data_IF_121861582067
#
_entry.id   IF_121861582067
#
_cell.length_a   1.000
_cell.length_b   1.000
_cell.length_c   1.000
_cell.angle_alpha   90.00
_cell.angle_beta   90.00
_cell.angle_gamma   90.00
#
_symmetry.space_group_name_H-M   'P 1'
#
loop_
_entity.id
_entity.type
_entity.pdbx_description
1 polymer ?
#
# COMPACT_ATOMS: atom_id res chain seq x y z
N UNK A 1 52.31 -59.92 47.65
CA UNK A 1 52.53 -61.00 48.58
C UNK A 1 50.92 -61.78 48.92
N UNK A 2 50.85 -63.07 48.74
CA UNK A 2 50.05 -64.32 48.92
C UNK A 2 48.31 -64.07 49.12
N UNK A 3 47.35 -64.93 48.46
CA UNK A 3 47.72 -66.29 48.93
C UNK A 3 47.02 -66.90 47.40
N UNK A 4 47.32 -67.84 46.84
CA UNK A 4 47.03 -68.81 46.42
C UNK A 4 45.41 -69.73 46.01
N UNK A 5 45.54 -70.12 44.95
CA UNK A 5 45.23 -71.59 44.38
C UNK A 5 43.87 -72.76 44.62
N UNK A 6 44.05 -73.43 43.99
CA UNK A 6 43.85 -74.29 43.17
C UNK A 6 42.92 -74.68 42.16
N UNK A 7 43.15 -75.55 41.35
CA UNK A 7 42.22 -76.05 40.07
C UNK A 7 41.97 -77.65 40.15
N UNK A 8 41.35 -78.11 39.29
CA UNK A 8 40.81 -79.17 39.09
C UNK A 8 39.96 -80.25 39.67
N UNK A 9 38.86 -80.67 39.35
CA UNK A 9 38.43 -81.50 37.97
C UNK A 9 37.06 -81.97 37.55
N UNK A 10 36.29 -82.28 36.31
CA UNK A 10 35.44 -82.95 36.03
C UNK A 10 34.04 -82.85 36.33
N UNK A 11 32.78 -82.50 35.43
CA UNK A 11 32.94 -84.00 35.00
C UNK A 11 31.49 -83.28 33.88
N UNK A 12 31.45 -83.83 32.75
CA UNK A 12 30.53 -84.30 31.70
C UNK A 12 29.00 -84.36 32.26
N UNK A 13 28.08 -84.18 31.56
CA UNK A 13 26.91 -84.43 31.01
C UNK A 13 26.43 -83.78 29.85
N UNK A 14 26.30 -84.44 28.86
CA UNK A 14 25.44 -84.26 27.14
C UNK A 14 23.76 -84.64 27.56
N UNK A 15 23.46 -83.46 27.53
CA UNK A 15 22.87 -83.88 25.86
C UNK A 15 21.57 -82.53 25.97
N UNK A 16 21.36 -82.72 24.44
CA UNK A 16 20.23 -82.38 23.32
C UNK A 16 20.07 -80.59 23.01
N UNK A 17 20.69 -80.57 21.87
CA UNK A 17 19.97 -80.10 20.71
C UNK A 17 18.85 -79.17 20.68
N UNK A 18 19.04 -77.81 20.33
CA UNK A 18 18.40 -76.97 19.85
C UNK A 18 18.22 -75.98 19.54
N UNK A 19 18.16 -74.72 19.21
CA UNK A 19 17.50 -73.30 18.48
C UNK A 19 17.89 -72.40 19.55
N UNK A 20 19.29 -71.70 19.04
CA UNK A 20 19.52 -70.10 19.56
C UNK A 20 19.33 -69.52 17.96
N UNK A 21 18.38 -68.60 17.95
CA UNK A 21 18.01 -67.75 16.74
C UNK A 21 19.16 -66.84 16.42
N UNK A 22 19.77 -66.59 15.26
CA UNK A 22 20.44 -65.24 15.05
C UNK A 22 19.46 -64.12 14.74
N UNK A 23 19.80 -63.58 15.81
CA UNK A 23 19.51 -62.29 16.11
C UNK A 23 19.99 -61.52 14.66
N UNK A 24 19.21 -60.99 13.50
CA UNK A 24 19.80 -60.19 12.62
C UNK A 24 19.78 -58.48 13.12
N UNK A 25 20.85 -58.02 13.58
CA UNK A 25 20.90 -56.49 13.88
C UNK A 25 21.19 -55.61 13.08
N UNK A 26 19.70 -55.51 11.94
CA UNK A 26 20.10 -54.69 11.09
C UNK A 26 19.84 -53.15 11.15
N UNK A 27 20.77 -52.00 11.46
CA UNK A 27 21.08 -51.05 11.01
C UNK A 27 19.61 -49.87 10.85
N UNK A 28 19.04 -50.02 11.07
CA UNK A 28 17.85 -49.04 10.25
C UNK A 28 18.84 -47.72 10.64
N UNK A 29 19.53 -47.39 9.36
CA UNK A 29 19.98 -45.71 9.23
C UNK A 29 18.35 -45.00 8.61
N UNK A 30 17.77 -44.83 10.07
CA UNK A 30 16.52 -43.67 9.98
C UNK A 30 17.42 -42.64 8.94
N UNK A 31 17.76 -42.31 7.79
CA UNK A 31 17.68 -40.97 6.85
C UNK A 31 16.30 -40.22 7.70
N UNK A 32 16.70 -39.48 8.78
CA UNK A 32 15.26 -38.53 9.01
C UNK A 32 15.80 -37.51 7.45
N UNK A 33 15.27 -37.66 6.69
CA UNK A 33 14.70 -36.60 5.83
C UNK A 33 14.10 -35.66 6.12
N UNK A 34 15.48 -34.59 6.68
CA UNK A 34 14.50 -33.41 7.25
C UNK A 34 13.75 -32.56 6.29
N UNK A 35 12.30 -32.46 6.06
CA UNK A 35 11.86 -31.49 5.44
C UNK A 35 12.92 -30.46 5.37
N UNK A 36 12.76 -30.04 4.16
CA UNK A 36 13.44 -28.86 3.83
C UNK A 36 12.18 -28.07 3.96
N UNK A 37 11.84 -27.23 5.44
CA UNK A 37 11.13 -26.02 5.73
C UNK A 37 12.08 -25.17 5.38
N UNK A 38 12.03 -24.36 4.08
CA UNK A 38 12.83 -23.13 3.99
C UNK A 38 11.51 -22.11 3.08
N UNK A 39 10.41 -22.05 3.20
CA UNK A 39 9.51 -20.87 3.04
C UNK A 39 9.57 -19.55 3.56
N UNK A 40 10.71 -19.35 4.49
CA UNK A 40 10.91 -18.13 4.85
C UNK A 40 11.96 -17.28 4.44
N UNK A 41 12.76 -18.16 3.79
CA UNK A 41 14.08 -17.56 3.33
C UNK A 41 14.70 -16.54 2.63
N UNK A 42 13.29 -16.27 1.54
CA UNK A 42 13.32 -15.79 0.23
C UNK A 42 13.01 -14.20 0.52
N UNK A 43 12.23 -13.96 1.70
CA UNK A 43 11.77 -12.53 2.03
C UNK A 43 13.00 -11.81 2.51
N UNK A 44 13.03 -10.67 1.85
CA UNK A 44 14.08 -9.39 1.95
C UNK A 44 13.37 -7.80 2.48
N UNK A 45 13.76 -7.59 3.71
CA UNK A 45 13.46 -6.65 4.36
C UNK A 45 14.45 -5.32 3.57
N UNK A 46 13.35 -4.34 3.22
CA UNK A 46 14.07 -3.72 2.57
C UNK A 46 13.58 -2.03 2.83
N UNK A 47 14.54 -1.47 3.85
CA UNK A 47 14.44 0.08 4.41
C UNK A 47 14.19 1.10 3.73
N UNK A 48 13.06 1.54 3.46
CA UNK A 48 12.43 2.82 2.91
C UNK A 48 12.68 4.14 4.00
N UNK A 49 14.07 4.66 4.39
CA UNK A 49 14.25 5.53 5.63
C UNK A 49 14.82 6.77 5.30
N UNK A 50 14.35 8.15 5.60
CA UNK A 50 14.16 9.15 5.90
C UNK A 50 15.99 9.51 6.26
N UNK A 51 16.76 9.88 5.80
CA UNK A 51 18.18 10.51 5.91
C UNK A 51 18.52 10.87 6.89
N UNK A 52 18.26 10.48 8.11
CA UNK A 52 18.62 11.32 9.62
C UNK A 52 17.87 13.32 9.27
N UNK A 53 16.87 13.37 8.67
CA UNK A 53 16.51 14.44 8.15
C UNK A 53 16.66 15.50 9.72
N UNK A 54 16.36 16.53 9.71
CA UNK A 54 16.18 17.65 10.19
C UNK A 54 15.12 18.98 10.03
N UNK A 55 13.72 18.64 9.81
CA UNK A 55 13.22 19.87 9.45
C UNK A 55 13.00 20.85 10.17
N UNK A 56 12.89 22.03 10.19
CA UNK A 56 13.18 23.09 11.28
C UNK A 56 11.85 24.15 11.09
N UNK A 57 10.98 23.57 10.16
CA UNK A 57 9.62 24.56 9.43
C UNK A 57 8.49 23.23 9.91
N UNK A 58 7.38 24.00 9.81
CA UNK A 58 6.25 23.38 10.31
C UNK A 58 5.61 22.65 9.28
N UNK A 59 4.32 21.78 8.99
CA UNK A 59 3.58 21.49 7.87
C UNK A 59 5.02 21.31 6.84
N UNK A 60 6.18 20.99 7.01
CA UNK A 60 7.06 20.25 5.78
C UNK A 60 7.16 19.04 5.77
N UNK A 61 6.95 18.95 4.32
CA UNK A 61 6.87 17.62 3.29
C UNK A 61 8.36 17.25 2.47
N UNK A 62 8.62 16.39 3.06
CA UNK A 62 10.24 15.64 2.68
C UNK A 62 9.84 14.46 1.57
N UNK A 63 11.09 14.39 0.64
CA UNK A 63 10.96 13.20 -0.28
C UNK A 63 12.27 12.68 -0.15
N UNK A 64 12.43 11.45 -0.08
CA UNK A 64 13.62 10.80 -1.17
C UNK A 64 13.50 9.65 -1.48
N UNK A 65 14.05 8.91 -3.09
CA UNK A 65 13.89 8.25 -3.63
C UNK A 65 14.93 7.25 -3.75
N UNK A 66 14.29 5.97 -4.01
CA UNK A 66 14.69 4.94 -3.85
C UNK A 66 14.81 4.01 -5.25
N UNK A 67 15.60 3.50 -5.92
CA UNK A 67 16.00 3.28 -6.86
C UNK A 67 15.95 1.20 -7.11
N UNK A 68 14.26 0.99 -7.77
CA UNK A 68 14.44 -0.17 -8.14
C UNK A 68 15.35 -0.77 -9.39
N UNK A 69 15.11 -2.58 -8.87
CA UNK A 69 16.17 -2.96 -10.32
C UNK A 69 15.84 -2.76 -11.18
N UNK A 70 16.95 -2.27 -12.30
CA UNK A 70 16.75 -2.34 -13.61
C UNK A 70 16.66 -3.16 -14.60
N UNK A 71 17.06 -4.55 -14.15
CA UNK A 71 16.79 -5.59 -14.89
C UNK A 71 16.02 -6.45 -14.68
N UNK A 72 15.56 -6.50 -13.85
CA UNK A 72 14.57 -7.45 -13.19
C UNK A 72 13.41 -6.61 -12.61
N UNK A 73 12.41 -7.22 -11.45
CA UNK A 73 11.68 -7.22 -10.96
C UNK A 73 11.69 -7.76 -9.56
N UNK A 74 11.01 -6.85 -8.60
CA UNK A 74 10.46 -7.42 -7.03
C UNK A 74 9.41 -7.28 -6.41
N UNK A 75 8.40 -8.11 -6.14
CA UNK A 75 7.45 -8.26 -5.41
C UNK A 75 7.58 -7.76 -4.23
N UNK A 76 6.40 -6.61 -3.88
CA UNK A 76 6.07 -5.92 -2.12
C UNK A 76 5.06 -6.63 -1.76
N UNK A 77 4.94 -7.31 -0.97
CA UNK A 77 3.83 -7.63 -0.11
C UNK A 77 3.73 -7.79 1.25
N UNK A 78 4.73 -6.57 1.84
CA UNK A 78 4.01 -6.30 3.10
C UNK A 78 4.77 -4.81 3.69
N UNK A 79 4.04 -4.15 4.06
CA UNK A 79 3.87 -2.61 4.20
C UNK A 79 4.42 -2.13 6.09
N UNK A 80 5.46 -2.31 6.50
CA UNK A 80 5.68 -1.76 7.82
C UNK A 80 6.13 -0.28 8.34
N UNK A 81 5.37 0.39 8.95
CA UNK A 81 5.90 1.82 9.42
C UNK A 81 6.74 1.77 9.75
N UNK A 82 7.83 2.12 9.88
CA UNK A 82 9.22 2.77 10.83
C UNK A 82 8.95 4.03 11.31
N UNK A 83 8.02 4.43 12.08
CA UNK A 83 7.60 5.88 12.30
C UNK A 83 6.80 5.80 13.40
N UNK A 84 6.52 7.01 14.15
CA UNK A 84 5.48 7.25 15.76
C UNK A 84 5.06 8.67 15.12
N UNK A 85 3.58 8.65 15.48
CA UNK A 85 2.66 9.89 15.10
C UNK A 85 3.75 11.22 15.98
N UNK A 86 4.36 11.18 16.72
CA UNK A 86 5.03 12.31 17.68
C UNK A 86 5.91 12.80 16.60
N UNK A 87 6.33 12.28 15.34
CA UNK A 87 7.70 12.70 14.82
C UNK A 87 7.18 12.90 13.36
N UNK A 88 5.97 11.56 12.58
CA UNK A 88 5.78 12.07 11.02
C UNK A 88 4.32 11.53 11.11
N UNK A 89 3.84 13.17 11.02
CA UNK A 89 2.28 13.18 11.08
C UNK A 89 1.56 12.02 9.84
N UNK A 90 2.25 11.96 8.65
CA UNK A 90 1.93 10.80 7.28
C UNK A 90 3.02 10.35 6.98
N UNK A 91 3.08 9.26 6.22
CA UNK A 91 3.40 8.88 4.80
C UNK A 91 3.15 8.01 3.78
N UNK A 92 3.60 8.82 2.66
CA UNK A 92 3.04 8.32 1.60
C UNK A 92 4.15 7.79 0.97
N UNK A 93 3.50 6.79 0.04
CA UNK A 93 4.99 6.13 -0.95
C UNK A 93 4.63 5.71 -2.30
N UNK A 94 5.23 6.46 -3.50
CA UNK A 94 5.02 6.82 -4.47
C UNK A 94 6.05 5.51 -5.30
N UNK A 95 5.17 5.54 -6.59
CA UNK A 95 5.83 4.30 -7.76
C UNK A 95 6.01 5.91 -8.88
N UNK A 96 7.31 6.12 -8.93
CA UNK A 96 7.85 7.05 -10.40
C UNK A 96 8.86 5.91 -11.19
N UNK A 97 8.09 6.52 -12.83
CA UNK A 97 9.43 6.52 -13.89
C UNK A 97 10.55 7.07 -13.27
N UNK A 98 10.08 8.41 -13.00
CA UNK A 98 11.73 9.25 -12.32
C UNK A 98 11.07 10.56 -11.25
N UNK A 99 11.93 10.39 -10.17
CA UNK A 99 11.46 11.01 -8.93
C UNK A 99 11.57 12.73 -9.47
N UNK A 100 10.85 13.34 -8.87
CA UNK A 100 11.26 14.50 -9.22
C UNK A 100 12.45 15.29 -8.79
N UNK A 101 13.45 14.48 -7.62
CA UNK A 101 14.75 15.35 -7.79
C UNK A 101 15.50 13.96 -7.65
N UNK A 102 16.92 13.70 -8.31
CA UNK A 102 17.95 12.74 -8.05
C UNK A 102 19.23 12.98 -8.64
N UNK A 103 20.11 12.07 -7.91
CA UNK A 103 21.48 12.46 -8.08
C UNK A 103 21.94 11.12 -8.51
N UNK A 104 23.09 11.23 -9.27
CA UNK A 104 23.51 9.70 -10.25
C UNK A 104 24.03 9.35 -9.08
N UNK A 105 24.61 9.83 -7.84
CA UNK A 105 25.86 9.05 -7.17
C UNK A 105 25.41 9.98 -5.26
N UNK A 106 24.40 10.34 -4.95
CA UNK A 106 23.91 11.34 -3.90
C UNK A 106 23.07 9.82 -3.59
N UNK A 107 23.27 8.99 -2.43
CA UNK A 107 22.92 7.92 -1.71
C UNK A 107 20.95 8.54 -1.60
N UNK A 108 21.06 9.58 -1.18
CA UNK A 108 19.50 10.18 -0.72
C UNK A 108 19.37 11.55 -0.64
N UNK A 109 19.43 12.13 -1.75
CA UNK A 109 19.16 13.25 -1.85
C UNK A 109 17.62 13.21 -1.35
N UNK A 110 17.31 14.36 -0.27
CA UNK A 110 16.22 14.71 -0.02
C UNK A 110 15.58 16.30 -0.48
N UNK A 111 14.29 16.67 -0.57
CA UNK A 111 14.16 17.74 -1.64
C UNK A 111 12.45 17.86 -0.66
N UNK A 112 11.77 19.33 -0.31
CA UNK A 112 10.73 19.37 -0.02
C UNK A 112 9.46 18.97 -1.59
N UNK A 113 8.81 18.59 -1.15
CA UNK A 113 8.13 17.98 -2.46
C UNK A 113 6.94 18.94 -2.62
N UNK A 114 6.50 20.10 -2.11
CA UNK A 114 6.05 21.11 -2.73
C UNK A 114 4.92 21.64 -2.24
N UNK A 115 4.32 20.42 -1.47
CA UNK A 115 2.66 20.22 -0.87
C UNK A 115 2.11 21.45 -0.19
N UNK A 116 2.95 22.20 0.44
CA UNK A 116 2.56 23.33 1.22
C UNK A 116 3.12 24.67 0.33
N UNK A 117 1.86 25.68 0.52
CA UNK A 117 2.33 27.09 0.00
C UNK A 117 3.23 28.09 0.70
N UNK A 118 4.13 28.82 0.18
CA UNK A 118 4.91 29.52 1.18
C UNK A 118 5.80 29.71 1.82
N UNK A 119 6.20 28.70 2.89
CA UNK A 119 7.13 28.77 3.32
C UNK A 119 8.59 28.14 3.33
N UNK A 120 9.54 28.72 3.14
CA UNK A 120 10.92 28.25 2.71
C UNK A 120 11.67 27.32 3.79
N UNK A 121 11.58 25.73 3.66
CA UNK A 121 11.80 24.63 4.46
C UNK A 121 13.10 24.58 4.37
N UNK A 122 13.94 25.09 3.96
CA UNK A 122 15.62 25.24 3.09
C UNK A 122 15.88 24.14 2.66
N UNK A 123 15.04 23.33 2.18
CA UNK A 123 15.47 22.25 0.99
C UNK A 123 14.85 22.63 -0.41
N UNK A 124 15.46 22.51 -1.03
CA UNK A 124 15.33 22.20 -2.68
C UNK A 124 13.95 21.94 -2.73
N UNK A 125 12.98 22.79 -3.38
CA UNK A 125 11.81 22.49 -4.14
C UNK A 125 12.08 21.32 -5.17
N UNK A 126 11.02 20.06 -5.41
CA UNK A 126 10.64 19.59 -6.60
C UNK A 126 9.06 18.66 -6.49
N UNK A 127 8.59 18.41 -7.25
CA UNK A 127 7.08 17.20 -7.07
C UNK A 127 8.44 16.16 -7.03
N UNK A 128 6.73 15.18 -5.83
CA UNK A 128 6.81 13.64 -5.98
C UNK A 128 7.92 13.12 -7.04
N UNK A 129 7.20 13.12 -8.15
CA UNK A 129 7.18 12.72 -9.68
C UNK A 129 7.59 13.49 -10.27
N UNK A 130 8.70 13.89 -11.21
CA UNK A 130 8.51 14.32 -12.38
C UNK A 130 7.79 13.46 -13.92
N UNK A 131 7.84 11.79 -14.12
CA UNK A 131 7.06 11.37 -14.82
C UNK A 131 6.78 9.99 -13.89
N UNK A 132 5.41 9.41 -14.45
CA UNK A 132 4.84 8.29 -14.15
C UNK A 132 4.48 7.75 -12.56
N UNK A 133 3.95 9.08 -11.91
CA UNK A 133 3.44 9.23 -10.35
C UNK A 133 2.55 7.84 -10.53
N UNK A 134 2.73 7.63 -8.98
CA UNK A 134 1.31 6.65 -8.77
C UNK A 134 1.50 6.32 -7.05
N UNK A 135 0.56 6.70 -6.23
CA UNK A 135 0.57 6.13 -5.19
C UNK A 135 0.29 4.48 -4.98
N UNK A 136 1.57 4.08 -4.19
CA UNK A 136 1.41 2.58 -3.60
C UNK A 136 0.95 2.63 -2.37
N UNK A 137 0.82 3.03 -1.31
CA UNK A 137 0.85 2.83 -0.04
C UNK A 137 0.62 3.92 0.59
N UNK A 138 0.11 4.52 1.76
CA UNK A 138 0.20 5.41 2.68
C UNK A 138 -0.04 5.18 4.01
N UNK A 139 0.37 5.76 5.15
CA UNK A 139 0.28 5.48 6.53
C UNK A 139 0.05 7.11 7.45
N UNK A 140 -1.03 6.48 8.78
CA UNK A 140 -1.06 7.81 8.90
C UNK A 140 -1.90 7.46 10.72
N UNK A 141 -1.14 8.25 11.59
CA UNK A 141 -1.66 8.09 12.98
C UNK A 141 -1.85 6.43 13.39
N UNK A 142 -0.87 6.16 13.68
CA UNK A 142 0.03 4.98 14.11
C UNK A 142 -0.40 3.31 13.84
N UNK A 143 -1.53 3.52 12.10
CA UNK A 143 -1.60 2.77 11.63
C UNK A 143 -1.27 1.21 11.96
N UNK A 144 -1.36 0.04 11.75
CA UNK A 144 -0.78 -0.94 11.86
C UNK A 144 0.17 -1.25 10.23
N UNK A 145 0.62 -2.35 10.32
CA UNK A 145 1.21 -2.76 8.90
C UNK A 145 0.41 -2.89 8.00
N UNK A 146 0.37 -3.05 6.66
CA UNK A 146 -0.30 -3.43 5.52
C UNK A 146 0.40 -4.96 5.21
N UNK A 147 -0.55 -6.06 5.27
CA UNK A 147 -0.19 -7.16 4.77
C UNK A 147 -1.20 -6.81 3.48
N UNK A 148 -0.64 -7.70 2.26
CA UNK A 148 -1.60 -8.13 1.13
C UNK A 148 -2.04 -9.29 0.82
N UNK A 149 -3.16 -9.64 0.60
CA UNK A 149 -3.78 -10.75 0.66
C UNK A 149 -2.53 -11.38 -0.10
N UNK A 150 -3.08 -13.02 0.53
CA UNK A 150 -2.88 -13.90 0.54
C UNK A 150 -2.31 -14.15 -1.82
N UNK A 151 -1.11 -14.39 -2.01
CA UNK A 151 -0.45 -14.13 -3.51
C UNK A 151 -0.51 -13.06 -4.04
N UNK A 152 -0.77 -11.74 -3.42
CA UNK A 152 -1.06 -10.80 -3.97
C UNK A 152 -0.09 -9.97 -3.81
N UNK A 153 0.62 -8.92 -4.97
CA UNK A 153 1.91 -8.24 -4.62
C UNK A 153 2.12 -6.93 -5.51
N UNK A 154 2.11 -5.89 -4.82
CA UNK A 154 2.56 -5.07 -5.96
C UNK A 154 3.99 -5.18 -6.99
N UNK A 155 4.32 -4.91 -7.73
CA UNK A 155 5.74 -5.56 -8.95
C UNK A 155 5.91 -4.28 -9.05
N UNK A 156 7.60 -4.33 -8.51
CA UNK A 156 8.40 -3.05 -9.19
C UNK A 156 9.78 -3.45 -10.02
N UNK A 157 9.81 -2.46 -10.26
CA UNK A 157 11.69 -2.47 -11.20
C UNK A 157 11.04 -2.74 -12.47
N UNK A 158 12.26 -3.13 -13.18
CA UNK A 158 12.18 -3.78 -14.98
C UNK A 158 11.45 -2.69 -15.56
N UNK A 159 10.09 -3.12 -16.68
CA UNK A 159 9.24 -2.74 -17.66
C UNK A 159 8.03 -2.38 -16.85
N UNK A 160 7.81 -2.52 -15.54
CA UNK A 160 6.78 -2.20 -14.59
C UNK A 160 5.96 -1.01 -14.56
N UNK A 161 6.83 0.46 -14.95
CA UNK A 161 6.71 1.76 -14.96
C UNK A 161 6.80 2.11 -13.05
N UNK A 162 7.36 1.06 -12.83
CA UNK A 162 7.72 1.80 -11.22
C UNK A 162 9.15 1.74 -11.14
N UNK A 163 10.01 2.35 -11.66
CA UNK A 163 11.56 2.54 -11.42
C UNK A 163 12.42 3.23 -10.26
N UNK A 164 11.34 3.66 -9.75
CA UNK A 164 11.70 4.48 -8.66
C UNK A 164 10.52 3.95 -7.50
N UNK A 165 10.73 4.22 -6.41
CA UNK A 165 9.95 4.26 -4.65
C UNK A 165 10.20 5.80 -4.00
N UNK A 166 9.50 6.41 -4.41
CA UNK A 166 9.68 8.01 -3.29
C UNK A 166 9.14 7.80 -2.09
N UNK A 167 9.87 7.77 -1.06
CA UNK A 167 9.07 8.61 0.13
C UNK A 167 8.53 9.45 0.29
N UNK A 168 7.64 9.76 0.80
CA UNK A 168 7.27 11.03 1.84
C UNK A 168 6.66 11.23 2.58
N UNK A 169 7.06 12.27 3.54
CA UNK A 169 6.93 12.26 5.15
C UNK A 169 6.94 13.46 5.52
N UNK A 170 5.53 13.61 6.03
CA UNK A 170 4.81 14.73 6.31
C UNK A 170 5.44 15.33 8.00
N UNK A 171 6.18 16.31 8.06
CA UNK A 171 6.43 16.85 9.57
C UNK A 171 5.57 18.15 9.85
N UNK A 172 4.44 17.65 10.69
CA UNK A 172 3.40 18.82 11.32
C UNK A 172 3.92 19.18 12.25
N UNK A 173 4.98 18.98 13.04
CA UNK A 173 5.74 19.10 14.81
C UNK A 173 7.07 19.35 14.51
N UNK A 174 7.68 20.10 14.96
CA UNK A 174 9.43 20.35 14.70
C UNK A 174 10.03 20.71 16.03
N UNK A 175 9.65 20.57 17.48
CA UNK A 175 9.97 20.99 18.72
C UNK A 175 11.25 19.56 18.78
N UNK A 176 10.83 18.59 18.26
CA UNK A 176 12.50 17.82 18.36
C UNK A 176 13.87 18.07 17.71
N UNK A 177 13.62 19.03 16.55
CA UNK A 177 14.09 19.06 15.90
C UNK A 177 14.95 20.16 15.93
N UNK A 178 14.51 21.61 16.57
CA UNK A 178 14.61 22.83 17.24
C UNK A 178 15.46 22.59 18.06
N UNK A 179 15.80 21.35 18.96
CA UNK A 179 16.69 20.88 19.66
C UNK A 179 17.98 19.86 19.13
N UNK A 180 18.20 20.23 17.83
CA UNK A 180 19.09 19.23 17.03
C UNK A 180 18.73 17.45 17.33
N UNK A 181 17.77 17.25 17.09
CA UNK A 181 17.07 15.86 16.66
C UNK A 181 17.29 15.62 15.41
N UNK A 182 17.10 14.67 15.22
CA UNK A 182 16.75 14.18 13.55
C UNK A 182 15.88 12.63 13.90
N UNK A 183 15.57 12.76 12.65
CA UNK A 183 14.79 11.60 12.02
C UNK A 183 14.51 10.77 11.16
N UNK A 184 14.57 8.99 11.20
CA UNK A 184 14.85 8.56 10.15
C UNK A 184 13.31 7.49 9.74
N UNK A 185 12.04 8.66 9.91
CA UNK A 185 10.51 8.02 9.48
C UNK A 185 10.91 7.66 8.15
N UNK A 186 9.84 6.23 7.88
CA UNK A 186 9.79 5.79 6.73
C UNK A 186 9.06 4.19 7.02
N UNK A 187 9.47 3.54 5.97
CA UNK A 187 8.32 2.53 5.26
C UNK A 187 9.25 1.45 5.31
N UNK A 188 9.37 0.25 6.22
CA UNK A 188 10.47 -1.20 5.73
C UNK A 188 9.08 -2.00 4.98
N UNK A 189 9.73 -2.08 3.77
CA UNK A 189 9.24 -3.49 3.30
C UNK A 189 9.21 -4.57 2.70
N UNK A 190 8.49 -5.32 3.15
CA UNK A 190 8.57 -6.70 2.73
C UNK A 190 8.67 -7.37 1.19
N UNK A 191 10.01 -7.97 0.89
CA UNK A 191 10.05 -8.03 -1.04
C UNK A 191 10.20 -9.37 -1.06
N UNK A 192 9.64 -9.89 -1.76
CA UNK A 192 10.15 -10.99 -2.66
C UNK A 192 10.84 -11.35 -3.81
N UNK A 193 11.62 -11.79 -4.54
CA UNK A 193 12.44 -11.92 -5.90
C UNK A 193 11.35 -12.56 -7.01
N UNK A 194 12.23 -11.91 -8.16
CA UNK A 194 11.32 -12.19 -9.24
C UNK A 194 11.01 -13.94 -9.39
N UNK A 195 11.81 -14.28 -8.84
CA UNK A 195 11.61 -16.47 -8.76
C UNK A 195 10.40 -16.73 -8.20
N UNK A 196 10.03 -16.11 -7.54
CA UNK A 196 8.90 -16.51 -6.14
C UNK A 196 7.74 -16.86 -6.69
N UNK A 197 7.02 -17.85 -6.57
CA UNK A 197 6.21 -18.47 -7.22
C UNK A 197 4.73 -18.56 -6.14
N UNK A 198 5.05 -18.45 -5.30
CA UNK A 198 3.31 -17.76 -4.55
C UNK A 198 3.01 -16.76 -5.22
N UNK A 199 3.37 -15.74 -5.84
CA UNK A 199 2.76 -14.50 -6.21
C UNK A 199 2.12 -14.83 -7.46
N UNK A 200 0.52 -14.68 -7.28
CA UNK A 200 0.06 -15.25 -8.39
C UNK A 200 -1.14 -14.06 -9.67
N UNK A 201 -1.09 -13.01 -8.36
CA UNK A 201 -1.72 -11.86 -9.21
C UNK A 201 -1.29 -10.57 -8.01
N UNK A 202 -0.97 -9.83 -9.28
CA UNK A 202 -0.75 -8.36 -9.17
C UNK A 202 -1.22 -6.85 -8.91
N UNK A 203 -0.76 -6.04 -7.58
CA UNK A 203 -1.96 -5.34 -7.22
C UNK A 203 -1.95 -3.72 -7.79
N UNK A 204 -2.52 -3.31 -8.00
CA UNK A 204 -2.46 -1.93 -8.48
C UNK A 204 -3.31 -0.82 -7.58
N UNK A 205 -3.42 0.26 -8.16
CA UNK A 205 -3.87 1.62 -7.09
C UNK A 205 -4.37 2.21 -8.48
N UNK A 206 -6.34 2.25 -7.97
CA UNK A 206 -7.01 3.14 -9.26
C UNK A 206 -7.00 4.55 -8.31
N UNK A 207 -6.80 6.02 -9.07
CA UNK A 207 -7.13 6.82 -8.55
C UNK A 207 -8.76 7.64 -9.02
N UNK A 208 -9.86 7.80 -8.15
CA UNK A 208 -10.64 8.54 -8.93
C UNK A 208 -10.34 10.02 -8.32
N UNK A 209 -10.34 10.81 -9.00
CA UNK A 209 -10.71 12.75 -7.86
C UNK A 209 -10.66 12.99 -9.45
N UNK A 210 -11.12 14.45 -8.91
CA UNK A 210 -12.04 15.64 -9.31
C UNK A 210 -11.37 16.88 -9.72
N UNK A 211 -11.50 18.11 -10.64
CA UNK A 211 -10.97 18.99 -10.26
C UNK A 211 -12.73 20.06 -10.29
N UNK A 212 -12.34 21.69 -9.91
CA UNK A 212 -13.14 21.84 -10.23
C UNK A 212 -13.24 22.89 -8.78
N UNK A 213 -14.37 23.55 -8.26
CA UNK A 213 -14.27 24.77 -7.52
C UNK A 213 -15.62 24.45 -6.24
N UNK A 214 -15.53 25.17 -5.18
CA UNK A 214 -16.55 25.59 -4.02
C UNK A 214 -16.80 26.68 -3.82
N UNK A 215 -17.90 26.99 -4.00
CA UNK A 215 -18.36 28.67 -3.09
C UNK A 215 -18.11 28.39 -1.68
N UNK A 216 -17.82 29.95 -1.11
CA UNK A 216 -17.73 30.40 0.12
C UNK A 216 -19.44 30.05 0.94
N UNK A 217 -19.08 29.07 1.96
CA UNK A 217 -20.36 29.03 2.79
C UNK A 217 -21.19 27.98 2.34
N UNK A 218 -21.04 27.20 1.31
CA UNK A 218 -21.66 26.35 0.45
C UNK A 218 -21.51 24.61 0.67
N UNK A 219 -21.80 23.67 0.35
CA UNK A 219 -22.19 22.24 0.78
C UNK A 219 -22.31 22.11 -0.65
N UNK A 220 -21.34 21.20 -1.49
CA UNK A 220 -20.97 20.60 -2.74
C UNK A 220 -20.39 19.62 -2.68
N UNK A 221 -20.69 18.75 -4.06
CA UNK A 221 -20.46 17.44 -4.10
C UNK A 221 -19.81 17.30 -5.69
N UNK A 222 -18.44 16.71 -4.59
CA UNK A 222 -16.88 16.78 -6.08
C UNK A 222 -17.55 15.18 -6.70
N UNK A 223 -18.06 14.91 -7.64
CA UNK A 223 -18.29 13.75 -8.39
C UNK A 223 -16.80 13.08 -9.63
N UNK A 224 -16.52 12.00 -9.74
CA UNK A 224 -16.28 11.38 -10.74
C UNK A 224 -16.91 10.27 -11.31
N UNK A 225 -16.90 9.72 -12.48
CA UNK A 225 -17.60 8.09 -12.70
C UNK A 225 -16.79 7.94 -14.15
N UNK A 226 -15.96 6.84 -14.24
CA UNK A 226 -15.20 6.17 -15.56
C UNK A 226 -15.76 5.22 -15.89
N UNK A 227 -15.95 4.62 -16.85
CA UNK A 227 -15.96 3.27 -17.21
C UNK A 227 -14.67 2.57 -17.06
N UNK A 228 -14.89 1.43 -16.96
CA UNK A 228 -13.39 0.42 -17.48
C UNK A 228 -13.77 -0.07 -18.56
N UNK A 229 -13.03 0.11 -19.35
CA UNK A 229 -12.61 -0.12 -20.95
C UNK A 229 -11.55 -0.84 -21.31
N UNK A 230 -10.93 -1.24 -19.85
CA UNK A 230 -10.11 -2.58 -19.97
C UNK A 230 -10.72 -3.67 -19.98
N UNK A 231 -10.11 -4.88 -20.54
CA UNK A 231 -10.75 -6.26 -20.92
C UNK A 231 -10.05 -7.04 -19.49
N UNK A 232 -9.91 -6.76 -18.59
CA UNK A 232 -9.16 -7.27 -17.41
C UNK A 232 -10.51 -6.90 -16.19
N UNK A 233 -10.45 -7.93 -15.59
CA UNK A 233 -11.16 -7.99 -14.23
C UNK A 233 -10.32 -7.73 -13.13
N UNK A 234 -10.70 -6.51 -12.30
CA UNK A 234 -10.32 -6.25 -11.08
C UNK A 234 -10.63 -6.30 -9.82
N UNK A 235 -10.28 -6.89 -8.46
CA UNK A 235 -10.38 -6.95 -7.25
C UNK A 235 -10.22 -6.16 -6.42
N UNK A 236 -11.02 -4.72 -6.20
CA UNK A 236 -10.92 -4.07 -5.01
C UNK A 236 -10.70 -4.70 -3.75
N UNK A 237 -9.73 -4.55 -2.65
CA UNK A 237 -9.28 -5.30 -1.41
C UNK A 237 -9.35 -4.02 -0.24
N UNK A 238 -9.26 -2.94 -1.32
CA UNK A 238 -8.58 -2.06 0.28
C UNK A 238 -9.04 -0.44 -0.37
N UNK A 239 -9.00 0.64 -0.05
CA UNK A 239 -9.26 1.77 -0.08
C UNK A 239 -9.26 3.14 0.87
N UNK A 240 -8.85 4.38 -0.05
CA UNK A 240 -8.11 5.36 0.99
C UNK A 240 -9.12 6.42 0.59
N UNK A 241 -9.40 7.56 1.44
CA UNK A 241 -9.96 8.53 0.83
C UNK A 241 -9.42 9.54 1.34
N UNK A 242 -9.17 10.93 0.57
CA UNK A 242 -8.43 11.78 0.79
C UNK A 242 -8.91 13.08 0.58
N UNK A 243 -9.15 14.24 1.02
CA UNK A 243 -9.61 15.50 1.16
C UNK A 243 -8.36 16.33 1.69
N UNK A 244 -8.31 17.93 2.19
CA UNK A 244 -7.96 18.60 2.81
C UNK A 244 -9.09 18.66 3.90
N UNK A 245 -9.22 20.06 4.43
CA UNK A 245 -9.92 20.17 5.37
C UNK A 245 -11.26 20.58 5.85
N UNK A 246 -11.84 20.48 3.83
CA UNK A 246 -13.49 20.68 4.15
C UNK A 246 -14.64 19.44 3.99
N UNK A 247 -13.59 18.47 3.65
CA UNK A 247 -13.92 16.60 3.57
C UNK A 247 -15.20 16.64 4.91
N UNK A 248 -16.41 16.22 4.45
CA UNK A 248 -17.20 15.54 5.06
C UNK A 248 -17.40 13.97 4.70
N UNK A 249 -17.16 13.67 3.70
CA UNK A 249 -17.37 12.00 3.77
C UNK A 249 -16.54 11.81 2.38
N UNK A 250 -15.73 10.97 2.14
CA UNK A 250 -15.60 10.25 0.39
C UNK A 250 -16.86 9.12 0.30
N UNK A 251 -16.93 8.27 -1.02
CA UNK A 251 -17.31 7.26 -1.06
C UNK A 251 -17.22 6.96 -2.26
N UNK A 252 -16.90 5.17 -2.35
CA UNK A 252 -16.86 4.86 -4.45
C UNK A 252 -17.38 3.90 -3.94
N UNK A 253 -17.66 4.19 -5.29
CA UNK A 253 -19.51 2.95 -5.81
C UNK A 253 -18.48 2.04 -7.29
N UNK A 254 -18.77 1.04 -7.54
CA UNK A 254 -19.26 0.63 -8.69
C UNK A 254 -20.37 0.53 -9.04
N UNK A 255 -21.21 0.64 -10.72
CA UNK A 255 -21.74 0.63 -11.45
C UNK A 255 -21.58 -0.24 -12.23
N UNK A 256 -22.60 -1.53 -12.02
CA UNK A 256 -22.57 -2.65 -13.17
C UNK A 256 -23.38 -1.99 -14.42
N UNK A 257 -23.00 -3.06 -15.26
CA UNK A 257 -24.00 -3.34 -16.56
C UNK A 257 -25.60 -3.18 -16.86
N UNK A 258 -25.85 -3.61 -15.32
CA UNK A 258 -27.33 -3.03 -15.23
C UNK A 258 -27.92 -1.89 -14.76
N UNK A 259 -27.03 -1.31 -14.28
CA UNK A 259 -27.19 0.13 -13.56
C UNK A 259 -27.46 0.03 -12.33
N UNK A 260 -26.82 -1.11 -11.86
CA UNK A 260 -27.04 -1.00 -10.45
C UNK A 260 -25.71 -0.59 -9.12
N UNK A 261 -26.32 0.32 -8.11
CA UNK A 261 -24.65 0.13 -7.38
C UNK A 261 -24.50 -0.48 -6.30
N UNK A 262 -22.62 -0.38 -6.58
CA UNK A 262 -22.49 -1.59 -5.19
C UNK A 262 -21.13 -0.76 -4.52
N UNK A 263 -21.10 -0.75 -3.47
CA UNK A 263 -20.59 0.16 -2.46
C UNK A 263 -18.94 -0.61 -2.33
N UNK A 264 -18.15 -0.13 -3.02
CA UNK A 264 -16.60 0.20 -2.90
C UNK A 264 -16.05 0.50 -1.33
N UNK A 265 -16.51 1.32 -1.02
CA UNK A 265 -15.92 1.70 0.68
C UNK A 265 -16.50 3.23 0.69
N UNK A 266 -16.97 3.56 2.06
CA UNK A 266 -16.96 5.19 2.19
C UNK A 266 -16.28 5.34 3.46
N UNK A 267 -15.50 6.34 3.76
CA UNK A 267 -14.93 6.91 5.16
C UNK A 267 -15.21 8.78 5.24
N UNK A 268 -14.96 9.11 6.13
CA UNK A 268 -14.44 10.02 6.84
C UNK A 268 -13.01 10.64 6.89
N UNK A 269 -13.40 11.59 5.15
CA UNK A 269 -11.41 11.87 5.42
C UNK A 269 -10.67 12.66 6.25
N UNK A 270 -11.68 13.32 7.49
CA UNK A 270 -10.97 13.73 8.46
C UNK A 270 -9.57 12.43 9.52
N UNK A 271 -10.49 11.80 9.32
CA UNK A 271 -9.73 10.85 10.04
C UNK A 271 -8.41 9.72 9.60
N UNK A 272 -8.17 8.95 10.03
CA UNK A 272 -6.78 8.27 9.38
C UNK A 272 -6.29 7.93 8.24
N UNK A 273 -5.97 8.94 7.28
CA UNK A 273 -6.12 8.75 6.34
C UNK A 273 -4.89 7.45 5.39
N UNK A 274 -5.57 6.48 5.69
CA UNK A 274 -4.67 5.08 5.28
C UNK A 274 -5.35 3.99 4.41
N UNK A 275 -5.14 3.09 4.20
CA UNK A 275 -5.81 2.18 3.35
C UNK A 275 -6.91 1.12 4.26
N UNK A 276 -8.00 1.42 3.75
CA UNK A 276 -9.24 0.34 4.90
C UNK A 276 -9.57 -0.68 3.63
N UNK A 277 -10.09 -1.76 4.55
CA UNK A 277 -10.76 -2.78 3.54
C UNK A 277 -12.05 -3.11 2.93
N UNK A 278 -12.36 -3.20 1.85
CA UNK A 278 -13.34 -3.22 1.07
C UNK A 278 -14.03 -4.46 1.66
N UNK A 279 -15.46 -3.99 2.17
CA UNK A 279 -16.13 -5.13 3.20
C UNK A 279 -16.89 -6.37 2.40
N UNK A 280 -17.03 -5.87 1.33
CA UNK A 280 -17.48 -7.31 0.24
C UNK A 280 -16.04 -7.51 -0.63
N UNK A 281 -15.32 -8.72 0.27
CA UNK A 281 -14.88 -9.99 -0.70
C UNK A 281 -14.81 -10.18 -2.23
N UNK A 282 -16.05 -10.03 -2.25
CA UNK A 282 -16.71 -10.68 -3.49
C UNK A 282 -16.64 -9.49 -4.89
N UNK A 283 -16.43 -8.46 -4.15
CA UNK A 283 -16.83 -7.13 -5.58
C UNK A 283 -15.40 -7.08 -6.61
N UNK A 284 -16.56 -7.32 -7.63
CA UNK A 284 -15.65 -7.51 -8.50
C UNK A 284 -15.60 -6.45 -9.46
N UNK A 285 -15.00 -5.40 -10.36
CA UNK A 285 -14.94 -4.65 -11.40
C UNK A 285 -14.89 -5.27 -13.03
N UNK A 286 -15.64 -5.24 -13.69
CA UNK A 286 -15.55 -6.25 -15.10
C UNK A 286 -15.22 -4.95 -16.27
N UNK A 287 -14.87 -5.10 -17.52
CA UNK A 287 -14.94 -4.52 -18.89
C UNK A 287 -16.55 -4.31 -18.80
N UNK A 288 -16.82 -2.55 -19.30
CA UNK A 288 -17.72 -2.25 -19.24
C UNK A 288 -18.55 -1.32 -17.70
N UNK A 289 -18.22 -1.75 -16.71
CA UNK A 289 -18.94 -1.46 -15.16
C UNK A 289 -18.16 -0.19 -15.37
N UNK A 290 -19.05 0.79 -14.51
CA UNK A 290 -18.48 2.05 -14.56
C UNK A 290 -18.28 1.96 -12.65
N UNK A 291 -16.88 3.03 -12.87
CA UNK A 291 -16.47 3.38 -11.07
C UNK A 291 -16.78 4.63 -11.11
N UNK A 292 -17.44 5.20 -9.86
CA UNK A 292 -17.86 6.64 -9.31
C UNK A 292 -17.38 6.25 -8.20
N UNK A 293 -16.93 7.97 -7.62
CA UNK A 293 -16.66 8.04 -6.35
C UNK A 293 -17.22 9.89 -6.42
N UNK A 294 -17.62 10.51 -5.13
CA UNK A 294 -18.09 11.38 -4.74
C UNK A 294 -17.29 11.88 -3.09
N UNK A 295 -17.39 12.95 -3.42
CA UNK A 295 -16.69 14.10 -2.24
C UNK A 295 -17.48 14.42 -1.97
N UNK A 296 -18.67 14.67 -0.45
CA UNK A 296 -19.09 15.83 -0.39
C UNK A 296 -18.09 16.63 0.97
N UNK A 297 -18.32 18.27 0.28
CA UNK A 297 -17.30 19.07 1.48
C UNK A 297 -18.43 20.28 1.38
N UNK A 298 -17.87 20.96 2.90
CA UNK A 298 -18.60 22.00 2.89
C UNK A 298 -17.52 23.21 3.41
N UNK A 299 -17.45 24.39 2.38
CA UNK A 299 -16.39 25.25 2.35
C UNK A 299 -16.61 26.24 3.69
N UNK A 300 -16.40 25.90 4.79
CA UNK A 300 -16.34 27.33 5.88
C UNK A 300 -15.47 28.28 6.12
N UNK A 301 -15.28 28.65 4.71
CA UNK A 301 -14.16 29.88 4.54
C UNK A 301 -14.88 30.61 3.90
N UNK A 302 -14.27 31.56 3.96
CA UNK A 302 -14.98 33.47 3.63
C UNK A 302 -14.65 33.69 1.89
N UNK A 303 -13.53 32.64 0.91
CA UNK A 303 -13.56 32.86 0.07
C UNK A 303 -13.77 31.60 -0.68
N UNK A 304 -13.95 31.24 -2.22
CA UNK A 304 -14.17 30.17 -2.75
C UNK A 304 -12.72 29.21 -2.66
N UNK A 305 -12.88 28.32 -2.58
CA UNK A 305 -11.95 27.16 -2.65
C UNK A 305 -11.63 26.52 -4.00
N UNK A 306 -10.57 26.23 -4.38
CA UNK A 306 -10.59 25.69 -5.61
C UNK A 306 -9.55 23.66 -5.35
N UNK A 307 -10.31 23.34 -6.12
CA UNK A 307 -8.90 21.61 -6.33
C UNK A 307 -7.68 22.13 -6.78
N UNK A 308 -6.54 21.79 -5.69
CA UNK A 308 -5.10 22.17 -5.80
C UNK A 308 -4.63 21.66 -4.79
N UNK A 309 -2.76 21.58 -4.70
CA UNK A 309 -2.26 20.84 -4.23
C UNK A 309 -1.80 21.51 -2.63
N UNK A 310 -1.95 22.69 -1.92
CA UNK A 310 -2.03 22.93 -0.99
C UNK A 310 -3.12 22.84 0.42
N UNK A 311 -2.83 23.31 1.51
CA UNK A 311 -3.84 23.37 2.52
C UNK A 311 -4.51 24.50 2.24
N UNK A 312 -4.76 25.17 1.66
CA UNK A 312 -5.31 26.24 1.38
C UNK A 312 -6.21 26.12 0.56
N UNK A 313 -6.08 25.11 -1.18
CA UNK A 313 -7.04 24.21 -1.63
C UNK A 313 -7.63 23.34 -0.89
N UNK A 314 -8.04 22.65 -1.85
CA UNK A 314 -8.46 21.24 -2.06
C UNK A 314 -8.39 20.32 -2.59
N UNK A 315 -8.53 18.85 -2.00
CA UNK A 315 -8.63 17.82 -3.19
C UNK A 315 -9.49 16.45 -3.03
N UNK A 316 -10.41 16.08 -4.08
CA UNK A 316 -10.95 15.19 -3.58
C UNK A 316 -10.60 13.76 -4.66
N UNK A 317 -10.30 12.90 -3.95
CA UNK A 317 -9.52 11.52 -3.87
C UNK A 317 -9.86 10.17 -3.23
N UNK A 318 -10.63 9.05 -4.42
CA UNK A 318 -10.50 7.85 -3.57
C UNK A 318 -9.82 7.03 -4.34
N UNK A 319 -8.47 6.54 -3.52
CA UNK A 319 -7.85 5.33 -4.02
C UNK A 319 -8.33 4.49 -3.40
N UNK A 320 -8.23 3.48 -4.74
CA UNK A 320 -8.77 1.67 -4.33
C UNK A 320 -7.67 0.82 -5.20
N UNK A 321 -6.74 0.36 -3.61
CA UNK A 321 -6.39 -0.54 -4.11
C UNK A 321 -7.25 -2.24 -4.64
N UNK A 322 -6.44 -2.31 -5.80
CA UNK A 322 -7.19 -4.01 -6.51
C UNK A 322 -6.30 -4.96 -6.76
N UNK A 323 -6.45 -5.93 -6.94
CA UNK A 323 -5.55 -7.11 -7.81
C UNK A 323 -6.17 -7.77 -8.83
N UNK A 324 -5.53 -8.16 -9.82
CA UNK A 324 -5.69 -8.89 -10.47
C UNK A 324 -5.18 -10.28 -10.68
N UNK A 325 -5.83 -11.31 -11.13
CA UNK A 325 -5.29 -12.54 -11.41
C UNK A 325 -4.07 -12.49 -12.76
N UNK A 326 -2.67 -13.10 -12.86
CA UNK A 326 -1.55 -12.92 -13.65
C UNK A 326 -0.72 -11.05 -13.42
N UNK A 327 -0.19 -10.68 -14.27
CA UNK A 327 1.46 -9.96 -14.16
C UNK A 327 0.76 -8.44 -14.89
N UNK A 328 -0.44 -8.24 -14.84
CA UNK A 328 -0.73 -7.33 -15.72
C UNK A 328 -1.86 -6.47 -15.19
N UNK A 329 -1.88 -5.42 -14.18
CA UNK A 329 -2.46 -4.10 -13.68
C UNK A 329 -3.00 -3.54 -15.12
N UNK A 330 -4.31 -2.75 -14.55
CA UNK A 330 -4.53 -1.79 -15.29
C UNK A 330 -4.14 -0.30 -15.67
N UNK A 331 -3.78 -0.81 -16.99
CA UNK A 331 -2.71 0.22 -17.76
C UNK A 331 -3.33 1.85 -17.01
N UNK A 332 -4.53 2.18 -17.70
CA UNK A 332 -4.91 3.34 -17.07
C UNK A 332 -4.99 3.46 -15.52
N UNK A 333 -4.40 4.23 -14.78
CA UNK A 333 -4.98 4.12 -13.22
C UNK A 333 -5.35 5.38 -12.64
N UNK A 334 -6.54 6.31 -13.27
CA UNK A 334 -6.69 7.52 -13.24
C UNK A 334 -7.95 7.83 -13.80
N UNK A 335 -8.78 8.05 -12.79
CA UNK A 335 -10.06 8.69 -13.11
C UNK A 335 -10.60 10.05 -12.79
N UNK A 336 -10.51 10.98 -13.71
CA UNK A 336 -10.53 12.24 -13.52
C UNK A 336 -11.93 12.96 -14.22
N UNK A 337 -12.60 14.09 -13.44
CA UNK A 337 -13.59 14.77 -14.24
C UNK A 337 -13.04 16.11 -14.12
N UNK A 338 -13.58 17.11 -14.54
CA UNK A 338 -13.94 18.44 -14.43
C UNK A 338 -14.84 19.40 -13.09
N UNK A 339 -15.36 18.42 -12.21
CA UNK A 339 -15.98 17.93 -10.96
C UNK A 339 -16.53 19.65 -11.18
N UNK A 340 -17.35 19.89 -10.28
CA UNK A 340 -17.98 21.34 -10.74
C UNK A 340 -17.35 22.85 -10.25
N UNK A 341 -18.36 23.16 -11.04
CA UNK A 341 -20.06 23.40 -11.35
C UNK A 341 -20.50 22.14 -12.75
N UNK A 342 -18.89 22.24 -13.27
CA UNK A 342 -19.19 21.32 -14.60
C UNK A 342 -19.91 20.11 -14.91
N UNK A 343 -18.90 19.43 -13.82
CA UNK A 343 -19.72 17.79 -13.94
C UNK A 343 -20.46 17.85 -12.70
N UNK A 344 -21.28 16.34 -13.00
CA UNK A 344 -21.90 16.14 -11.92
C UNK A 344 -22.70 14.69 -12.51
N UNK A 345 -22.84 13.53 -11.51
CA UNK A 345 -23.45 12.76 -11.65
C UNK A 345 -24.53 12.09 -12.65
N UNK A 346 -25.59 13.02 -12.03
CA UNK A 346 -27.02 13.67 -12.98
C UNK A 346 -26.73 13.84 -14.19
N UNK A 347 -25.41 14.58 -14.96
CA UNK A 347 -25.24 15.04 -16.08
C UNK A 347 -24.28 13.66 -16.80
N UNK A 348 -23.85 12.96 -16.14
CA UNK A 348 -23.14 11.57 -16.93
C UNK A 348 -23.74 10.99 -17.83
N UNK A 349 -24.24 11.07 -19.29
CA UNK A 349 -24.55 10.18 -20.20
C UNK A 349 -24.73 8.56 -19.73
N UNK A 350 -23.41 7.99 -19.49
CA UNK A 350 -22.58 6.82 -19.16
C UNK A 350 -24.05 6.52 -17.98
N UNK A 351 -24.17 7.06 -16.93
CA UNK A 351 -25.44 7.02 -15.92
C UNK A 351 -27.03 7.16 -16.08
N UNK A 352 -27.04 6.13 -16.63
CA UNK A 352 -28.80 5.99 -16.51
C UNK A 352 -29.80 6.36 -15.56
N UNK A 353 -29.23 5.85 -14.18
CA UNK A 353 -30.06 6.02 -13.05
C UNK A 353 -29.51 6.98 -11.92
N UNK A 354 -29.80 7.34 -10.88
CA UNK A 354 -29.14 7.37 -9.96
C UNK A 354 -30.00 7.29 -8.70
N UNK A 355 -30.63 5.91 -7.82
CA UNK A 355 -31.47 6.04 -6.78
C UNK A 355 -31.07 6.98 -5.82
N UNK A 356 -32.34 7.46 -5.06
CA UNK A 356 -32.24 8.49 -4.48
C UNK A 356 -31.89 8.10 -2.95
N UNK A 357 -31.45 7.11 -2.29
CA UNK A 357 -31.03 6.07 -1.61
C UNK A 357 -29.28 6.48 -1.74
N UNK A 358 -29.14 5.98 -3.20
CA UNK A 358 -27.77 5.88 -3.06
C UNK A 358 -27.25 7.32 -3.03
N UNK A 359 -28.23 8.50 -3.94
CA UNK A 359 -27.12 10.13 -3.81
C UNK A 359 -27.31 10.59 -2.13
N UNK A 360 -28.46 9.98 -1.11
CA UNK A 360 -28.13 10.32 -0.15
C UNK A 360 -26.60 9.69 0.54
N UNK A 361 -26.95 8.00 0.42
CA UNK A 361 -25.58 7.17 0.87
C UNK A 361 -24.45 7.76 0.71
N UNK A 362 -24.04 8.57 -0.25
CA UNK A 362 -23.19 8.48 -0.63
C UNK A 362 -22.54 9.82 -0.04
N UNK A 363 -23.23 10.94 0.60
CA UNK A 363 -23.05 11.99 1.16
C UNK A 363 -23.11 11.58 2.92
N UNK A 364 -23.49 10.73 3.04
CA UNK A 364 -23.48 10.08 4.65
C UNK A 364 -22.26 8.59 5.05
N UNK A 365 -22.18 9.26 6.66
CA UNK A 365 -21.57 7.77 7.02
C UNK A 365 -22.19 6.95 7.53
N UNK A 366 -23.80 7.48 8.21
CA UNK A 366 -24.71 6.31 8.32
C UNK A 366 -24.78 5.47 7.33
N UNK A 367 -24.94 4.16 7.99
CA UNK A 367 -25.87 3.09 7.25
C UNK A 367 -27.30 2.71 6.98
#
# INVERSE_FOLDING_TARGET
>A
MVVRSFPSTKMKLKPLKICVVVSLIIAITVTVRGKVVTSKDEAKLYPLLMPDVQPLIKETYLCTAFRMPKYDYEYIVEFTPNASMHTAHHILLYGCELPGKWQRDSPRIVWDCGEMSGQKSGFQRGPTCSSGSQIIYAWAKDAPPLHLPEGVAFKVGKDTGINYLVLQVHYAHVEKFIMGGKDNSGIILTMLPSTNNQVTKTAGVYLLGTNGMIHAGEEEHFESACRMDEPVQIHPFAFRTHTHALGKVVSGYKIDKDGKWHLIGKHNPQEPQMFYPVEDDKLVIDYGDIVAARCTMYDFRAVDTYIGPTGEDEMCNFYMMYYVDGDKPLNMKYCYSTGPPSYYWSKDSKIEFIPSNIDKEASSLDV
#
